data_IF_722675559144
#
_entry.id   IF_722675559144
#
_cell.length_a   1.000
_cell.length_b   1.000
_cell.length_c   1.000
_cell.angle_alpha   90.00
_cell.angle_beta   90.00
_cell.angle_gamma   90.00
#
_symmetry.space_group_name_H-M   'P 1'
#
loop_
_entity.id
_entity.type
_entity.pdbx_description
1 polymer ?
#
# COMPACT_ATOMS: atom_id res chain seq x y z
N UNK A 1 -78.96 -10.28 -27.12
CA UNK A 1 -78.74 -10.60 -25.74
C UNK A 1 -77.59 -10.06 -25.10
N UNK A 2 -77.68 -8.88 -24.26
CA UNK A 2 -78.41 -8.48 -23.30
C UNK A 2 -77.53 -8.72 -21.66
N UNK A 3 -77.65 -7.93 -20.78
CA UNK A 3 -77.88 -8.05 -19.12
C UNK A 3 -76.27 -7.73 -18.83
N UNK A 4 -75.52 -7.12 -18.29
CA UNK A 4 -75.72 -6.23 -17.56
C UNK A 4 -75.46 -6.47 -15.81
N UNK A 5 -74.96 -5.18 -15.14
CA UNK A 5 -75.09 -4.92 -14.09
C UNK A 5 -73.87 -5.76 -13.18
N UNK A 6 -72.83 -4.79 -12.81
CA UNK A 6 -72.64 -3.92 -11.19
C UNK A 6 -72.56 -4.60 -9.97
N UNK A 7 -71.67 -3.66 -9.10
CA UNK A 7 -71.63 -3.46 -7.66
C UNK A 7 -70.33 -2.66 -7.76
N UNK A 8 -69.93 -1.97 -6.76
CA UNK A 8 -70.31 -0.48 -5.84
C UNK A 8 -69.79 -0.44 -4.98
N UNK A 9 -68.80 0.86 -4.96
CA UNK A 9 -68.24 2.21 -3.92
C UNK A 9 -67.09 1.69 -3.31
N UNK A 10 -66.13 2.33 -2.52
CA UNK A 10 -66.54 3.77 -2.30
C UNK A 10 -64.87 3.92 -1.61
N UNK A 11 -64.73 5.36 -1.17
CA UNK A 11 -63.39 5.61 -1.53
C UNK A 11 -62.39 6.80 -0.24
N UNK A 12 -60.92 6.88 -1.07
CA UNK A 12 -60.15 7.98 0.09
C UNK A 12 -59.42 9.17 -1.33
N UNK A 13 -60.41 10.17 -0.85
CA UNK A 13 -59.17 11.05 -1.19
C UNK A 13 -58.48 11.71 -0.10
N UNK A 14 -57.55 12.32 -0.98
CA UNK A 14 -56.72 13.53 -0.13
C UNK A 14 -55.97 14.04 -1.33
N UNK A 15 -56.38 15.43 -1.72
CA UNK A 15 -55.53 16.35 -2.29
C UNK A 15 -54.80 17.20 -1.77
N UNK A 16 -53.54 17.65 -1.82
CA UNK A 16 -52.89 18.75 -1.46
C UNK A 16 -51.90 18.51 -1.88
N UNK A 17 -51.51 20.01 -3.38
CA UNK A 17 -51.32 20.98 -3.72
C UNK A 17 -50.35 21.57 -3.17
N UNK A 18 -49.45 21.62 -4.07
CA UNK A 18 -47.97 22.63 -4.10
C UNK A 18 -48.56 23.96 -4.12
N UNK A 19 -47.66 24.86 -3.96
CA UNK A 19 -47.26 25.67 -4.56
C UNK A 19 -45.87 26.09 -4.77
N UNK A 20 -45.38 26.71 -6.40
CA UNK A 20 -44.20 27.36 -6.65
C UNK A 20 -44.71 28.66 -6.12
N UNK A 21 -43.70 29.65 -5.84
CA UNK A 21 -43.36 31.21 -6.19
C UNK A 21 -42.28 31.43 -5.98
N UNK A 22 -41.37 32.35 -6.94
CA UNK A 22 -40.86 33.67 -7.13
C UNK A 22 -38.97 33.82 -6.74
N UNK A 23 -38.79 33.70 -7.85
CA UNK A 23 -37.34 34.16 -8.34
C UNK A 23 -37.08 35.61 -7.81
N UNK A 24 -35.46 36.44 -7.93
CA UNK A 24 -35.56 37.80 -8.07
C UNK A 24 -34.89 38.11 -7.13
N UNK A 25 -33.36 38.85 -7.31
CA UNK A 25 -32.80 39.47 -7.80
C UNK A 25 -31.44 40.19 -7.13
N UNK A 26 -29.96 40.03 -7.82
CA UNK A 26 -28.84 41.29 -8.11
C UNK A 26 -29.05 42.07 -7.64
N UNK A 27 -27.96 42.57 -6.34
CA UNK A 27 -27.15 43.81 -6.88
C UNK A 27 -25.69 44.11 -5.69
N UNK A 28 -24.69 44.12 -6.42
CA UNK A 28 -23.80 44.85 -6.62
C UNK A 28 -23.79 45.56 -5.60
N UNK A 29 -22.07 45.91 -5.12
CA UNK A 29 -21.11 47.09 -5.05
C UNK A 29 -20.36 47.32 -3.75
N UNK A 30 -18.99 47.33 -4.84
CA UNK A 30 -17.38 48.15 -4.34
C UNK A 30 -17.06 48.19 -2.85
N UNK A 31 -16.07 47.83 -2.99
CA UNK A 31 -14.62 48.60 -2.88
C UNK A 31 -13.09 48.31 -2.22
N UNK A 32 -12.25 48.48 -3.17
CA UNK A 32 -10.99 48.40 -2.50
C UNK A 32 -10.92 49.12 -1.25
N UNK A 33 -9.94 48.31 -0.41
CA UNK A 33 -8.57 49.28 0.04
C UNK A 33 -7.36 48.58 0.67
N UNK A 34 -6.34 48.84 0.15
CA UNK A 34 -4.53 48.45 0.67
C UNK A 34 -4.16 48.75 2.12
N UNK A 35 -3.77 48.31 2.75
CA UNK A 35 -3.22 48.44 3.61
C UNK A 35 -1.58 48.06 4.05
N UNK A 36 -0.41 48.51 2.88
CA UNK A 36 1.05 48.29 3.23
C UNK A 36 1.06 48.81 4.84
N UNK A 37 1.87 47.65 5.45
CA UNK A 37 2.58 47.67 6.68
C UNK A 37 3.73 47.46 6.60
N UNK A 38 5.30 48.42 6.41
CA UNK A 38 6.55 48.03 6.24
C UNK A 38 7.04 48.46 7.41
N UNK A 39 7.88 47.52 8.29
CA UNK A 39 8.35 47.77 9.72
C UNK A 39 9.75 46.76 9.63
N UNK A 40 10.85 48.47 9.24
CA UNK A 40 12.65 48.34 9.94
C UNK A 40 13.35 47.03 10.07
N UNK A 41 14.78 47.00 9.37
CA UNK A 41 15.48 46.48 9.97
C UNK A 41 16.23 47.24 11.13
N UNK A 42 16.87 46.12 11.52
CA UNK A 42 17.64 47.11 13.13
C UNK A 42 19.05 46.90 12.90
N UNK A 43 20.12 47.95 12.84
CA UNK A 43 21.15 48.56 12.67
C UNK A 43 22.31 47.71 13.66
N UNK A 44 23.16 47.14 13.49
CA UNK A 44 24.21 47.18 14.17
C UNK A 44 25.32 47.30 13.50
N UNK A 45 26.17 48.62 14.71
CA UNK A 45 27.61 49.57 14.16
C UNK A 45 28.60 48.37 14.34
N UNK A 46 29.66 48.74 13.62
CA UNK A 46 31.28 48.84 13.60
C UNK A 46 31.56 49.45 13.09
N UNK A 47 32.18 50.12 13.53
CA UNK A 47 33.19 51.48 13.40
C UNK A 47 34.51 51.21 12.67
N UNK A 48 35.23 51.68 11.61
CA UNK A 48 36.16 51.48 11.22
C UNK A 48 37.59 52.09 11.95
N UNK A 49 38.55 51.58 12.13
CA UNK A 49 39.94 51.99 13.51
C UNK A 49 40.69 51.44 12.32
N UNK A 50 41.41 52.02 11.38
CA UNK A 50 42.79 51.45 11.22
C UNK A 50 43.83 52.34 12.11
N UNK A 51 44.64 51.70 12.25
CA UNK A 51 46.39 52.05 12.69
C UNK A 51 46.97 51.11 12.36
N UNK A 52 48.37 51.15 12.07
CA UNK A 52 49.52 50.60 11.01
C UNK A 52 50.44 50.24 11.46
N UNK A 53 51.14 49.10 11.30
CA UNK A 53 52.21 48.88 11.20
C UNK A 53 52.69 47.19 11.18
N UNK A 54 53.52 46.72 10.08
CA UNK A 54 54.71 46.99 9.49
C UNK A 54 55.32 45.65 8.57
N UNK A 55 55.25 46.68 7.17
CA UNK A 55 55.16 45.47 6.18
C UNK A 55 56.66 44.70 6.99
N UNK A 56 56.71 43.10 5.91
CA UNK A 56 57.85 42.50 5.03
C UNK A 56 57.76 41.00 4.54
N UNK A 57 57.12 41.14 3.36
CA UNK A 57 57.50 40.28 2.27
C UNK A 57 57.33 39.01 2.54
N UNK A 58 56.30 38.28 1.98
CA UNK A 58 56.34 36.75 1.18
C UNK A 58 55.44 36.51 0.43
N UNK A 59 55.06 37.86 -0.84
CA UNK A 59 54.20 38.02 -1.70
C UNK A 59 54.83 37.36 -3.20
N UNK A 60 55.30 36.21 -2.94
CA UNK A 60 56.28 35.26 -3.92
C UNK A 60 55.99 33.74 -3.54
N UNK A 61 54.96 33.29 -2.64
CA UNK A 61 55.03 32.11 -2.69
C UNK A 61 53.48 31.74 -2.54
N UNK A 62 52.72 32.38 -3.50
CA UNK A 62 51.41 31.86 -3.82
C UNK A 62 51.00 31.77 -5.62
N UNK A 63 52.06 31.66 -6.01
CA UNK A 63 51.65 31.54 -7.48
C UNK A 63 52.38 30.08 -8.43
N UNK A 64 52.56 29.27 -7.31
CA UNK A 64 52.95 27.68 -7.88
C UNK A 64 52.42 26.45 -7.18
N UNK A 65 51.30 27.24 -6.03
CA UNK A 65 50.23 26.20 -5.07
C UNK A 65 49.32 25.64 -5.71
N UNK A 66 48.87 25.32 -7.36
CA UNK A 66 48.18 24.05 -7.39
C UNK A 66 46.68 25.33 -8.24
N UNK A 67 46.37 24.57 -9.33
CA UNK A 67 45.37 24.69 -9.91
C UNK A 67 44.46 23.08 -9.22
N UNK A 68 43.75 23.84 -9.04
CA UNK A 68 42.49 23.20 -8.35
C UNK A 68 41.77 22.54 -9.49
N UNK A 69 42.35 21.15 -9.86
CA UNK A 69 41.66 20.39 -10.63
C UNK A 69 40.17 20.16 -9.52
N UNK A 70 39.09 20.07 -10.46
CA UNK A 70 37.52 19.53 -9.44
C UNK A 70 37.67 18.20 -9.95
N UNK A 71 38.31 17.15 -9.21
CA UNK A 71 38.18 16.07 -9.23
C UNK A 71 37.25 15.95 -8.36
N UNK A 72 35.74 15.38 -9.01
CA UNK A 72 34.79 14.83 -8.22
C UNK A 72 35.63 13.61 -7.81
N UNK A 73 35.38 13.97 -6.10
CA UNK A 73 35.70 12.33 -5.21
C UNK A 73 34.53 11.40 -5.76
N UNK A 74 35.42 10.48 -6.43
CA UNK A 74 34.72 8.79 -6.52
C UNK A 74 33.98 8.70 -5.05
N UNK A 75 32.52 8.24 -4.89
CA UNK A 75 31.95 7.80 -3.99
C UNK A 75 32.88 6.47 -3.34
N UNK A 76 33.33 6.77 -2.31
CA UNK A 76 33.95 5.57 -1.82
C UNK A 76 33.66 3.99 -2.75
N UNK A 77 33.82 3.55 -2.90
CA UNK A 77 34.22 1.96 -3.41
C UNK A 77 33.63 1.33 -2.09
N UNK A 78 32.70 0.94 -2.21
CA UNK A 78 32.43 -0.26 -1.05
C UNK A 78 33.07 -1.06 -1.01
N UNK A 79 34.16 -1.56 -0.03
CA UNK A 79 35.38 -2.26 -0.11
C UNK A 79 34.13 -3.57 -0.52
N UNK A 80 34.71 -5.00 -0.84
CA UNK A 80 34.31 -5.87 -1.02
C UNK A 80 33.72 -7.00 0.18
N UNK A 81 32.57 -6.33 0.58
CA UNK A 81 32.01 -7.13 2.07
C UNK A 81 31.98 -8.28 1.59
N UNK A 82 32.43 -9.34 2.38
CA UNK A 82 32.34 -10.73 2.28
C UNK A 82 30.69 -10.98 2.74
N UNK A 83 30.11 -12.31 1.90
CA UNK A 83 28.67 -12.26 1.81
C UNK A 83 28.38 -12.45 3.44
N UNK A 84 29.26 -13.41 4.45
CA UNK A 84 29.04 -13.25 5.98
C UNK A 84 29.19 -12.12 6.62
N UNK A 85 29.92 -11.14 6.26
CA UNK A 85 29.76 -10.00 6.52
C UNK A 85 28.70 -8.85 6.47
N UNK A 86 27.75 -9.27 5.21
CA UNK A 86 26.35 -8.63 4.46
C UNK A 86 25.16 -9.23 5.72
N UNK A 87 25.23 -10.65 5.68
CA UNK A 87 24.55 -11.70 6.13
C UNK A 87 24.49 -11.17 8.11
N UNK A 88 25.91 -11.23 8.33
CA UNK A 88 25.94 -11.21 9.83
C UNK A 88 25.11 -9.37 10.35
N UNK A 89 25.75 -8.70 9.43
CA UNK A 89 25.31 -6.73 9.62
C UNK A 89 23.40 -7.11 9.59
N UNK A 90 23.04 -7.84 8.38
CA UNK A 90 21.38 -8.24 7.92
C UNK A 90 20.80 -8.78 8.88
N UNK A 91 21.82 -9.91 9.56
CA UNK A 91 21.06 -10.79 10.97
C UNK A 91 21.23 -9.59 12.48
N UNK A 92 21.93 -9.12 12.43
CA UNK A 92 22.28 -8.39 13.55
C UNK A 92 21.15 -6.60 13.54
N UNK A 93 20.85 -6.47 12.04
CA UNK A 93 20.14 -5.50 12.04
C UNK A 93 18.68 -5.76 12.11
N UNK A 94 18.42 -6.80 11.75
CA UNK A 94 17.14 -7.62 12.04
C UNK A 94 16.93 -8.12 13.56
N UNK A 95 18.27 -8.80 14.50
CA UNK A 95 17.61 -9.05 15.10
C UNK A 95 17.65 -8.11 16.32
N UNK A 96 18.55 -7.10 16.22
CA UNK A 96 18.49 -5.90 16.94
C UNK A 96 16.98 -4.97 16.69
N UNK A 97 16.15 -5.03 15.43
CA UNK A 97 15.11 -4.02 15.26
C UNK A 97 13.99 -5.28 15.75
N UNK A 98 14.17 -6.51 16.13
CA UNK A 98 13.21 -7.11 17.07
C UNK A 98 13.29 -7.17 18.07
N UNK A 99 14.26 -7.00 18.72
CA UNK A 99 14.74 -6.34 19.93
C UNK A 99 14.19 -4.82 20.68
N UNK A 100 14.32 -3.99 19.73
CA UNK A 100 14.28 -2.93 19.77
C UNK A 100 12.42 -3.02 19.79
N UNK A 101 11.75 -3.28 18.71
CA UNK A 101 10.66 -3.51 18.42
C UNK A 101 9.97 -4.02 19.32
N UNK A 102 10.45 -5.07 20.27
CA UNK A 102 9.80 -5.77 21.73
C UNK A 102 10.49 -4.74 22.86
N UNK A 103 11.10 -4.28 22.86
CA UNK A 103 11.21 -3.44 23.99
C UNK A 103 10.58 -2.18 24.04
N UNK A 104 9.96 -1.23 22.81
CA UNK A 104 9.30 -0.54 22.51
C UNK A 104 7.72 -0.97 22.46
N UNK A 105 7.45 -1.93 21.87
CA UNK A 105 6.17 -2.12 21.49
C UNK A 105 5.85 -3.28 22.29
N UNK A 106 6.46 -3.91 23.11
CA UNK A 106 6.16 -4.85 24.14
C UNK A 106 5.98 -4.48 25.39
N UNK A 107 5.55 -3.26 25.30
CA UNK A 107 4.75 -2.73 26.64
C UNK A 107 3.67 -3.38 27.35
N UNK A 108 2.44 -4.16 26.16
CA UNK A 108 1.40 -4.51 25.91
C UNK A 108 1.54 -5.83 25.14
N UNK A 109 2.11 -6.69 25.37
CA UNK A 109 2.02 -7.78 25.60
C UNK A 109 0.97 -8.59 25.89
N UNK A 110 0.81 -9.71 25.38
CA UNK A 110 -0.29 -10.86 25.97
C UNK A 110 0.06 -10.87 27.04
N UNK A 111 -1.14 -11.13 28.02
CA UNK A 111 -0.70 -11.20 29.00
C UNK A 111 -0.08 -13.10 29.90
N UNK A 112 -0.51 -13.80 28.96
CA UNK A 112 -0.87 -15.04 29.09
C UNK A 112 0.18 -16.15 28.50
N UNK A 113 1.75 -15.11 28.40
CA UNK A 113 3.30 -15.50 28.12
C UNK A 113 3.33 -16.51 26.96
N UNK A 114 2.73 -16.92 26.22
CA UNK A 114 2.79 -17.57 24.73
C UNK A 114 0.81 -17.72 24.28
N UNK A 115 1.08 -17.95 22.37
CA UNK A 115 0.18 -18.12 21.64
C UNK A 115 -0.69 -19.54 21.85
N UNK A 116 -1.76 -19.78 22.13
CA UNK A 116 -2.40 -21.02 22.49
C UNK A 116 -2.27 -21.86 21.21
N UNK A 117 -1.81 -23.68 21.45
CA UNK A 117 -1.37 -24.28 20.47
C UNK A 117 -2.38 -24.18 19.16
N UNK A 118 -4.12 -24.06 19.53
CA UNK A 118 -5.06 -23.45 18.54
C UNK A 118 -4.96 -22.01 17.84
N UNK A 119 -4.68 -21.32 18.43
CA UNK A 119 -4.41 -20.16 17.46
C UNK A 119 -3.28 -20.38 16.28
N UNK A 120 -2.11 -20.96 16.87
CA UNK A 120 -0.97 -21.36 16.44
C UNK A 120 -1.04 -21.96 15.02
N UNK A 121 -1.55 -23.00 15.34
CA UNK A 121 -1.82 -24.02 14.40
C UNK A 121 -3.11 -23.28 13.15
N UNK A 122 -4.07 -22.41 14.07
CA UNK A 122 -4.95 -21.55 12.96
C UNK A 122 -4.10 -20.92 11.64
N UNK A 123 -3.30 -19.80 12.45
CA UNK A 123 -2.49 -18.70 12.00
C UNK A 123 -1.36 -19.57 10.95
N UNK A 124 -1.06 -21.01 11.29
CA UNK A 124 0.03 -21.37 10.43
C UNK A 124 -0.49 -22.09 9.36
N UNK A 125 -1.91 -22.85 9.30
CA UNK A 125 -2.52 -22.82 8.20
C UNK A 125 -2.81 -22.18 7.27
N UNK A 126 -3.42 -20.86 7.98
CA UNK A 126 -3.63 -19.75 7.03
C UNK A 126 -2.49 -19.14 6.64
N UNK A 127 -1.06 -18.75 7.06
CA UNK A 127 -0.08 -18.66 6.28
C UNK A 127 0.50 -19.86 5.52
N UNK A 128 0.75 -20.78 5.70
CA UNK A 128 0.32 -22.15 4.83
C UNK A 128 0.04 -21.84 3.70
N UNK A 129 -1.76 -21.41 3.35
CA UNK A 129 -2.29 -21.63 2.44
C UNK A 129 -1.81 -20.12 1.26
N UNK A 130 -1.44 -18.76 2.27
CA UNK A 130 -1.19 -18.00 1.57
C UNK A 130 0.28 -18.03 0.94
N UNK A 131 0.79 -18.60 1.47
CA UNK A 131 2.19 -19.27 0.88
C UNK A 131 2.25 -19.79 -0.58
N UNK A 132 0.91 -20.74 -0.28
CA UNK A 132 0.78 -21.45 -1.61
C UNK A 132 0.00 -21.16 -2.68
N UNK A 133 -0.99 -19.93 -2.18
CA UNK A 133 -1.80 -19.14 -3.51
C UNK A 133 -0.51 -18.11 -4.19
N UNK A 134 0.39 -17.28 -3.04
CA UNK A 134 1.16 -16.88 -3.72
C UNK A 134 2.08 -17.33 -4.43
N UNK A 135 2.93 -18.88 -4.64
CA UNK A 135 3.36 -19.52 -4.81
C UNK A 135 1.99 -19.92 -6.23
N UNK A 136 1.02 -20.53 -6.44
CA UNK A 136 0.40 -20.31 -7.50
C UNK A 136 0.25 -18.92 -8.54
N UNK A 137 0.13 -18.03 -7.50
CA UNK A 137 0.14 -16.97 -8.82
C UNK A 137 1.55 -16.34 -9.27
N UNK A 138 2.68 -16.75 -8.76
CA UNK A 138 3.98 -16.57 -9.26
C UNK A 138 4.10 -17.51 -10.49
N UNK A 139 4.14 -19.08 -10.66
CA UNK A 139 3.94 -19.80 -11.28
C UNK A 139 3.12 -19.57 -12.45
N UNK A 140 1.89 -19.43 -12.25
CA UNK A 140 0.98 -18.99 -13.31
C UNK A 140 1.32 -17.63 -14.07
N UNK A 141 1.67 -16.80 -13.54
CA UNK A 141 1.66 -15.76 -13.78
C UNK A 141 3.21 -15.31 -15.17
N UNK A 142 4.18 -17.18 -14.19
CA UNK A 142 5.31 -16.58 -15.23
C UNK A 142 5.07 -17.92 -16.41
N UNK A 143 4.33 -18.81 -16.16
CA UNK A 143 3.10 -19.54 -17.28
C UNK A 143 2.66 -18.67 -18.67
N UNK A 144 1.96 -17.05 -17.80
CA UNK A 144 1.19 -16.62 -18.78
C UNK A 144 2.36 -15.48 -19.54
N UNK A 145 3.04 -15.37 -18.91
CA UNK A 145 4.70 -14.76 -19.65
C UNK A 145 5.32 -15.86 -21.08
N UNK A 146 5.30 -17.02 -20.39
CA UNK A 146 5.74 -17.48 -21.48
C UNK A 146 5.25 -18.18 -22.30
N UNK A 147 4.05 -18.14 -22.37
CA UNK A 147 2.75 -18.55 -23.81
C UNK A 147 1.84 -17.43 -24.07
N UNK A 148 3.02 -16.79 -24.21
CA UNK A 148 2.16 -14.87 -24.22
C UNK A 148 1.01 -14.62 -24.19
N UNK A 149 0.32 -14.70 -23.51
CA UNK A 149 -1.43 -14.73 -22.62
C UNK A 149 -1.27 -13.34 -22.31
N UNK A 150 0.26 -12.63 -21.71
CA UNK A 150 -0.11 -11.58 -21.20
C UNK A 150 0.43 -10.35 -22.67
N UNK A 151 0.54 -10.59 -23.83
CA UNK A 151 0.26 -9.80 -25.08
C UNK A 151 -1.39 -9.60 -25.27
N UNK A 152 -1.75 -11.01 -24.99
CA UNK A 152 -3.40 -11.03 -25.31
C UNK A 152 -3.79 -10.08 -24.41
N UNK A 153 -3.27 -9.73 -22.95
CA UNK A 153 -3.92 -8.95 -21.86
C UNK A 153 -3.73 -7.61 -22.93
N UNK A 154 -2.99 -7.31 -23.03
CA UNK A 154 -2.30 -6.12 -24.07
C UNK A 154 -3.00 -5.42 -24.84
N UNK A 155 -2.72 -6.44 -25.84
CA UNK A 155 -4.13 -6.05 -27.21
C UNK A 155 -5.33 -5.81 -26.68
N UNK A 156 -6.02 -6.57 -25.90
CA UNK A 156 -7.51 -6.87 -25.26
C UNK A 156 -7.61 -5.12 -24.70
N UNK A 157 -9.09 -4.74 -25.15
CA UNK A 157 -9.72 -3.33 -24.37
C UNK A 157 -9.36 -3.44 -22.82
N UNK A 158 -8.21 -2.11 -22.64
CA UNK A 158 -8.27 -2.36 -20.76
C UNK A 158 -9.39 -2.38 -20.08
N UNK A 159 -10.28 -1.46 -20.39
CA UNK A 159 -11.33 -1.94 -19.58
C UNK A 159 -11.97 -3.16 -19.56
N UNK A 160 -12.23 -3.66 -20.38
CA UNK A 160 -12.92 -5.33 -20.17
C UNK A 160 -11.24 -5.73 -19.47
N UNK A 161 -10.19 -5.93 -19.81
CA UNK A 161 -9.43 -6.22 -19.06
C UNK A 161 -9.74 -5.73 -17.47
N UNK A 162 -9.83 -4.70 -17.17
CA UNK A 162 -9.90 -4.03 -15.47
C UNK A 162 -10.92 -4.63 -15.48
N UNK A 163 -12.10 -4.11 -15.42
CA UNK A 163 -12.94 -4.07 -15.14
C UNK A 163 -13.74 -5.37 -14.76
N UNK A 164 -13.32 -6.81 -16.18
CA UNK A 164 -14.02 -7.91 -16.26
C UNK A 164 -13.21 -8.72 -15.36
N UNK A 165 -11.55 -8.29 -15.08
CA UNK A 165 -10.81 -9.02 -14.23
C UNK A 165 -10.85 -8.76 -13.05
N UNK A 166 -11.57 -7.55 -12.40
CA UNK A 166 -11.74 -7.52 -11.64
C UNK A 166 -13.03 -7.84 -10.27
N UNK A 167 -14.13 -7.89 -11.33
CA UNK A 167 -15.48 -8.21 -11.42
C UNK A 167 -15.00 -9.97 -11.00
N UNK A 168 -14.47 -10.82 -11.92
CA UNK A 168 -14.23 -12.28 -11.67
C UNK A 168 -13.00 -12.19 -10.44
N UNK A 169 -12.18 -11.50 -9.93
CA UNK A 169 -11.36 -11.52 -8.49
C UNK A 169 -12.30 -11.46 -7.39
N UNK A 170 -13.20 -10.27 -7.07
CA UNK A 170 -14.37 -10.47 -6.14
C UNK A 170 -15.33 -11.64 -6.70
N UNK A 171 -15.69 -11.86 -7.84
CA UNK A 171 -16.73 -13.01 -7.80
C UNK A 171 -16.82 -14.35 -7.34
N UNK A 172 -15.19 -14.44 -7.52
CA UNK A 172 -13.88 -15.68 -7.04
C UNK A 172 -13.87 -15.71 -5.60
N UNK A 173 -14.01 -14.17 -4.64
CA UNK A 173 -13.19 -14.03 -3.41
C UNK A 173 -15.29 -14.31 -2.47
N UNK A 174 -16.12 -13.87 -3.25
CA UNK A 174 -17.36 -13.91 -2.93
C UNK A 174 -17.90 -15.23 -2.99
N UNK A 175 -17.49 -15.82 -3.92
CA UNK A 175 -18.01 -17.24 -3.92
C UNK A 175 -17.01 -18.19 -3.09
N UNK A 176 -15.67 -18.19 -2.73
CA UNK A 176 -15.04 -19.01 -2.08
C UNK A 176 -15.58 -18.48 -0.33
N UNK A 177 -16.10 -17.36 -0.24
CA UNK A 177 -16.76 -17.33 1.21
C UNK A 177 -18.22 -17.67 1.66
N UNK A 178 -18.28 -18.11 0.14
CA UNK A 178 -19.94 -18.42 0.31
C UNK A 178 -20.08 -20.04 0.84
N UNK A 179 -19.09 -20.55 0.25
CA UNK A 179 -18.75 -22.36 0.19
C UNK A 179 -18.47 -22.74 1.27
N UNK A 180 -19.02 -23.35 2.13
CA UNK A 180 -18.62 -24.09 3.59
C UNK A 180 -17.58 -24.90 3.73
N UNK A 181 -16.50 -24.49 4.42
CA UNK A 181 -15.59 -25.35 4.36
C UNK A 181 -15.35 -27.13 4.22
N UNK A 182 -16.57 -27.66 4.85
CA UNK A 182 -16.52 -29.10 4.26
C UNK A 182 -16.29 -29.43 3.00
N UNK A 183 -17.03 -28.24 1.89
CA UNK A 183 -17.23 -28.63 0.59
C UNK A 183 -15.79 -27.96 -0.03
N UNK A 184 -15.04 -29.24 0.13
CA UNK A 184 -13.13 -28.58 -0.52
C UNK A 184 -13.07 -28.16 -2.09
N UNK A 185 -14.06 -29.35 -2.78
CA UNK A 185 -13.35 -29.29 -4.31
C UNK A 185 -14.11 -28.17 -4.75
N UNK A 186 -14.83 -27.34 -4.41
CA UNK A 186 -15.34 -26.13 -5.37
C UNK A 186 -15.21 -25.32 -4.53
N UNK A 187 -14.36 -25.19 -3.18
CA UNK A 187 -13.90 -23.72 -2.49
C UNK A 187 -12.43 -23.47 -3.22
N UNK A 188 -11.60 -24.80 -2.78
CA UNK A 188 -10.43 -25.22 -3.61
C UNK A 188 -9.93 -24.02 -5.22
N UNK A 189 -11.24 -24.78 -5.62
CA UNK A 189 -11.86 -24.13 -7.37
C UNK A 189 -11.73 -22.87 -7.28
N UNK A 190 -12.75 -22.05 -6.50
CA UNK A 190 -12.53 -20.67 -6.69
C UNK A 190 -11.34 -19.73 -5.41
N UNK A 191 -10.98 -20.83 -5.17
CA UNK A 191 -9.64 -19.74 -4.36
C UNK A 191 -8.46 -19.83 -5.46
N UNK A 192 -8.31 -21.33 -6.22
CA UNK A 192 -7.41 -21.51 -7.49
C UNK A 192 -7.71 -20.27 -8.57
N UNK A 193 -8.99 -20.04 -8.53
CA UNK A 193 -9.29 -18.96 -9.84
C UNK A 193 -9.10 -17.87 -9.37
N UNK A 194 -9.24 -17.22 -8.35
CA UNK A 194 -9.03 -16.21 -7.61
C UNK A 194 -7.63 -15.90 -7.32
N UNK A 195 -6.63 -16.68 -7.19
CA UNK A 195 -5.07 -16.75 -7.40
C UNK A 195 -5.06 -16.69 -8.47
N UNK A 196 -5.33 -17.22 -9.87
CA UNK A 196 -5.33 -16.97 -11.44
C UNK A 196 -5.37 -15.88 -12.38
N UNK A 197 -6.64 -15.00 -11.25
CA UNK A 197 -7.08 -13.23 -11.87
C UNK A 197 -5.76 -12.39 -11.20
N UNK A 198 -5.65 -13.12 -10.38
CA UNK A 198 -4.02 -12.30 -9.38
C UNK A 198 -3.23 -11.99 -10.05
N UNK A 199 -2.85 -13.63 -11.15
CA UNK A 199 -1.69 -13.57 -11.82
C UNK A 199 -1.75 -12.82 -13.11
N UNK A 200 -2.86 -12.85 -13.64
CA UNK A 200 -3.04 -12.33 -14.88
C UNK A 200 -2.86 -10.87 -14.13
N UNK A 201 -3.33 -10.26 -13.30
CA UNK A 201 -2.90 -8.75 -13.02
C UNK A 201 -1.17 -8.46 -12.79
N UNK A 202 -0.29 -9.17 -12.30
CA UNK A 202 0.53 -9.45 -11.87
C UNK A 202 1.52 -10.00 -13.08
N UNK A 203 0.90 -10.41 -14.08
CA UNK A 203 1.57 -10.93 -15.62
C UNK A 203 2.67 -9.73 -15.83
N UNK A 204 1.80 -9.02 -16.70
CA UNK A 204 2.50 -7.56 -17.48
C UNK A 204 3.96 -7.54 -16.49
N UNK A 205 3.62 -7.19 -15.34
CA UNK A 205 4.53 -6.66 -14.39
C UNK A 205 5.92 -7.55 -14.34
N UNK A 206 5.71 -8.83 -14.72
CA UNK A 206 6.53 -10.02 -14.86
C UNK A 206 7.54 -10.11 -15.84
N UNK A 207 6.39 -9.74 -17.03
CA UNK A 207 6.96 -9.58 -18.38
C UNK A 207 7.96 -8.25 -18.44
N UNK A 208 7.92 -7.03 -17.86
CA UNK A 208 7.95 -5.82 -18.08
C UNK A 208 9.56 -5.93 -17.37
N UNK A 209 9.24 -6.20 -16.21
CA UNK A 209 10.54 -5.81 -14.94
C UNK A 209 11.75 -7.08 -15.13
N UNK A 210 12.91 -6.32 -14.94
CA UNK A 210 13.98 -7.26 -14.90
C UNK A 210 13.87 -8.50 -13.21
N UNK A 211 14.28 -9.42 -14.01
CA UNK A 211 13.59 -11.05 -12.90
C UNK A 211 14.61 -10.55 -11.40
N UNK A 212 15.32 -9.78 -11.68
CA UNK A 212 16.55 -9.58 -10.37
C UNK A 212 15.93 -8.10 -9.63
N UNK A 213 14.94 -7.67 -10.60
CA UNK A 213 14.48 -6.36 -8.95
C UNK A 213 12.96 -7.63 -8.12
N UNK A 214 12.59 -8.68 -9.23
CA UNK A 214 11.17 -9.27 -8.78
C UNK A 214 11.65 -10.25 -7.79
N UNK A 215 12.86 -10.78 -7.77
CA UNK A 215 13.39 -11.42 -6.94
C UNK A 215 14.11 -10.87 -5.56
N UNK A 216 14.08 -9.50 -5.56
CA UNK A 216 14.46 -8.76 -4.43
C UNK A 216 13.29 -8.33 -3.67
N UNK A 217 12.43 -7.97 -4.06
CA UNK A 217 10.74 -6.92 -4.05
C UNK A 217 10.09 -8.22 -3.72
N UNK A 218 10.51 -9.66 -3.66
CA UNK A 218 9.92 -10.46 -3.46
C UNK A 218 10.12 -10.94 -1.94
N UNK A 219 11.93 -11.08 -1.80
CA UNK A 219 12.12 -11.09 -0.67
C UNK A 219 12.06 -10.32 0.32
N UNK A 220 11.70 -8.97 0.05
CA UNK A 220 11.70 -7.47 0.92
C UNK A 220 10.27 -7.94 1.15
N UNK A 221 9.28 -7.95 0.44
CA UNK A 221 7.92 -8.61 0.63
C UNK A 221 7.72 -9.30 1.91
N UNK A 222 8.37 -10.32 1.63
CA UNK A 222 8.61 -11.72 2.52
C UNK A 222 9.22 -11.10 3.64
N UNK A 223 10.00 -10.88 3.70
CA UNK A 223 10.99 -10.14 4.83
C UNK A 223 9.90 -8.90 5.91
N UNK A 224 8.94 -7.99 5.15
CA UNK A 224 8.11 -7.05 5.60
C UNK A 224 7.02 -7.91 6.42
N UNK A 225 6.60 -8.73 5.97
CA UNK A 225 5.20 -9.30 5.66
C UNK A 225 5.25 -10.45 7.35
N UNK A 226 6.35 -11.08 7.20
CA UNK A 226 7.07 -12.19 7.92
C UNK A 226 7.34 -10.90 9.39
N UNK A 227 8.04 -10.04 9.21
CA UNK A 227 8.00 -9.35 10.54
C UNK A 227 6.80 -8.75 11.37
N UNK A 228 5.99 -8.32 10.13
CA UNK A 228 5.05 -7.41 10.65
C UNK A 228 3.87 -8.64 10.87
N UNK A 229 3.75 -10.21 10.77
CA UNK A 229 3.25 -11.03 11.60
C UNK A 229 3.89 -11.78 12.66
N UNK A 230 4.81 -11.50 12.69
CA UNK A 230 5.38 -11.65 14.16
C UNK A 230 4.99 -10.61 15.20
N UNK A 231 5.03 -9.27 14.57
CA UNK A 231 3.99 -7.99 15.24
C UNK A 231 3.39 -8.16 15.97
N UNK A 232 2.36 -8.77 14.99
CA UNK A 232 0.67 -8.75 14.79
C UNK A 232 0.60 -9.89 15.75
N UNK A 233 1.07 -11.06 15.72
CA UNK A 233 1.58 -12.06 17.21
C UNK A 233 1.51 -12.04 18.04
N UNK A 234 2.32 -11.48 18.71
CA UNK A 234 2.59 -10.98 20.17
C UNK A 234 2.06 -9.62 20.74
N UNK A 235 1.36 -8.67 20.21
CA UNK A 235 0.92 -7.50 20.13
C UNK A 235 -0.55 -8.42 20.75
N UNK A 236 -1.09 -7.28 21.70
CA UNK A 236 -2.09 -7.49 22.82
C UNK A 236 -3.25 -7.58 22.20
N UNK A 237 -4.07 -7.99 22.45
CA UNK A 237 -5.53 -8.98 22.12
C UNK A 237 -6.46 -7.68 21.25
N UNK A 238 -6.89 -7.42 20.47
CA UNK A 238 -7.64 -6.38 19.74
C UNK A 238 -7.28 -5.33 19.19
N UNK A 239 -5.91 -4.86 19.78
CA UNK A 239 -5.36 -3.47 19.33
C UNK A 239 -5.19 -3.16 18.27
N UNK A 240 -5.24 -3.99 17.25
CA UNK A 240 -4.74 -3.78 15.67
C UNK A 240 -6.18 -4.09 15.19
N UNK A 241 -7.56 -4.43 16.13
CA UNK A 241 -8.83 -4.90 15.30
C UNK A 241 -9.54 -3.89 15.11
N UNK A 242 -9.18 -2.43 15.93
CA UNK A 242 -10.23 -1.37 15.71
C UNK A 242 -9.68 -0.20 14.77
N UNK A 243 -8.31 -0.73 14.12
CA UNK A 243 -7.85 0.04 13.25
C UNK A 243 -8.49 -0.15 12.42
N UNK A 244 -9.28 -0.54 11.88
CA UNK A 244 -9.97 -1.57 10.49
C UNK A 244 -10.63 -0.16 9.75
N UNK A 245 -11.45 0.63 10.35
CA UNK A 245 -11.89 1.99 10.01
C UNK A 245 -11.16 3.04 9.34
N UNK A 246 -10.22 3.26 10.38
CA UNK A 246 -8.64 3.94 10.22
C UNK A 246 -7.71 3.32 8.42
N UNK A 247 -8.02 2.44 8.73
CA UNK A 247 -7.07 1.65 7.33
C UNK A 247 -7.85 1.64 5.91
N UNK A 248 -9.10 1.51 6.32
CA UNK A 248 -9.88 1.11 5.18
C UNK A 248 -10.07 2.50 4.54
N UNK A 249 -10.04 3.56 5.46
CA UNK A 249 -9.92 5.26 4.82
C UNK A 249 -8.63 5.64 4.31
N UNK A 250 -7.99 4.98 4.84
CA UNK A 250 -6.51 5.12 4.25
C UNK A 250 -6.82 4.32 2.55
N UNK A 251 -6.98 3.26 2.74
CA UNK A 251 -7.14 2.45 1.40
C UNK A 251 -7.66 3.20 0.69
N UNK A 252 -8.86 3.97 0.49
CA UNK A 252 -10.09 4.60 -0.12
C UNK A 252 -8.84 5.73 -0.97
N UNK A 253 -8.39 6.57 -0.08
CA UNK A 253 -6.93 7.58 -0.31
C UNK A 253 -6.34 7.03 -1.43
N UNK A 254 -5.67 6.38 -1.16
CA UNK A 254 -4.39 5.20 -1.92
C UNK A 254 -5.25 4.81 -2.77
N UNK A 255 -6.48 3.88 -3.54
CA UNK A 255 -6.81 3.90 -4.68
C UNK A 255 -7.40 4.76 -4.88
N UNK A 256 -7.86 5.90 -4.71
CA UNK A 256 -7.99 7.27 -5.48
C UNK A 256 -6.87 8.05 -6.40
N UNK A 257 -5.85 7.66 -5.40
CA UNK A 257 -4.51 8.54 -5.81
C UNK A 257 -4.09 7.70 -6.89
N UNK A 258 -4.07 6.07 -7.11
CA UNK A 258 -3.74 5.08 -7.95
C UNK A 258 -4.38 5.23 -9.52
N UNK A 259 -6.09 6.18 -9.33
CA UNK A 259 -6.77 6.35 -10.31
C UNK A 259 -6.55 8.02 -10.56
N UNK A 260 -5.35 8.56 -10.33
CA UNK A 260 -5.40 10.07 -10.69
C UNK A 260 -4.41 10.17 -12.29
N UNK A 261 -3.59 8.90 -12.58
CA UNK A 261 -3.41 8.94 -13.47
C UNK A 261 -4.23 9.14 -15.10
N UNK A 262 -5.35 8.25 -14.80
CA UNK A 262 -6.50 8.06 -16.17
C UNK A 262 -7.32 8.85 -15.80
N UNK A 263 -7.63 10.04 -14.56
CA UNK A 263 -8.81 11.51 -14.92
C UNK A 263 -8.05 12.09 -14.87
N UNK A 264 -6.70 12.46 -14.82
CA UNK A 264 -5.76 13.68 -14.77
C UNK A 264 -5.01 13.98 -15.96
N UNK A 265 -5.03 15.19 -16.69
CA UNK A 265 -3.93 15.48 -17.44
C UNK A 265 -2.24 15.27 -17.74
N UNK A 266 -2.34 15.02 -18.65
CA UNK A 266 -0.66 14.08 -18.49
C UNK A 266 0.37 15.41 -18.46
N UNK A 267 -0.10 16.60 -18.98
CA UNK A 267 0.75 17.91 -18.32
C UNK A 267 0.76 18.72 -16.71
N UNK A 268 -0.03 17.76 -15.87
CA UNK A 268 -0.14 17.94 -14.47
C UNK A 268 0.99 16.93 -14.02
N UNK A 269 2.52 17.59 -14.53
CA UNK A 269 3.32 16.59 -14.11
C UNK A 269 3.70 16.57 -12.13
N UNK A 270 3.40 17.40 -11.68
CA UNK A 270 3.57 18.28 -10.30
C UNK A 270 2.96 17.03 -9.19
N UNK A 271 1.45 16.90 -10.11
CA UNK A 271 0.02 16.60 -9.36
C UNK A 271 -0.04 14.93 -9.32
N UNK A 272 0.29 14.38 -10.75
CA UNK A 272 1.46 12.87 -10.66
C UNK A 272 1.64 12.46 -9.99
N UNK A 273 3.29 13.03 -9.83
CA UNK A 273 4.00 12.73 -9.11
C UNK A 273 3.74 12.85 -7.43
N UNK A 274 3.16 13.24 -6.79
CA UNK A 274 2.29 13.47 -5.66
C UNK A 274 1.10 12.55 -5.23
N UNK A 275 0.80 11.91 -6.15
CA UNK A 275 -0.31 11.10 -6.23
C UNK A 275 0.41 9.61 -6.31
N UNK A 276 1.25 9.69 -7.06
CA UNK A 276 2.40 8.23 -7.52
C UNK A 276 2.65 8.51 -5.64
N UNK A 277 3.47 9.18 -5.32
CA UNK A 277 3.85 8.96 -4.07
C UNK A 277 3.37 8.75 -3.09
N UNK A 278 2.08 9.29 -2.70
CA UNK A 278 0.64 8.90 -2.06
C UNK A 278 0.05 7.15 -2.35
N UNK A 279 0.03 7.21 -3.43
CA UNK A 279 -0.17 5.93 -3.95
C UNK A 279 1.26 4.34 -3.18
N UNK A 280 2.61 5.12 -3.79
CA UNK A 280 3.63 3.88 -3.43
C UNK A 280 3.77 4.02 -2.21
N UNK A 281 4.35 4.72 -1.15
CA UNK A 281 4.45 4.87 0.34
C UNK A 281 3.23 4.99 1.17
N UNK A 282 2.25 5.92 0.69
CA UNK A 282 1.15 5.99 1.69
C UNK A 282 0.15 4.19 1.46
N UNK A 283 0.33 3.58 0.17
CA UNK A 283 -0.07 2.56 0.37
C UNK A 283 0.83 1.30 1.14
N UNK A 284 2.10 1.47 0.97
CA UNK A 284 3.48 0.69 1.42
C UNK A 284 2.73 0.62 3.13
N UNK A 285 2.21 2.03 3.42
CA UNK A 285 2.24 2.29 4.98
C UNK A 285 0.76 1.54 5.49
N UNK A 286 -0.20 1.79 4.45
CA UNK A 286 -1.83 1.15 4.82
C UNK A 286 -1.40 -0.02 4.34
N UNK A 287 -1.25 -0.77 3.62
CA UNK A 287 -1.13 -2.71 3.59
C UNK A 287 -0.46 -3.38 4.42
N UNK A 288 1.04 -2.81 4.86
CA UNK A 288 1.69 -3.02 6.36
C UNK A 288 0.85 -2.86 7.47
N UNK A 289 -0.26 -1.90 7.09
CA UNK A 289 -1.05 -1.95 8.56
C UNK A 289 -2.30 -3.43 8.60
N UNK A 290 -2.63 -3.12 7.17
CA UNK A 290 -3.80 -4.30 6.82
C UNK A 290 -3.11 -5.56 7.25
N UNK A 291 -1.40 -5.46 6.99
CA UNK A 291 -1.07 -6.94 7.69
C UNK A 291 -1.22 -7.56 9.12
N UNK A 292 -1.13 -6.47 9.41
CA UNK A 292 -0.91 -6.07 11.39
C UNK A 292 -2.74 -6.72 11.74
N UNK A 293 -3.34 -5.96 10.82
CA UNK A 293 -4.61 -5.88 10.89
C UNK A 293 -5.30 -7.47 10.36
N UNK A 294 -5.20 -8.16 9.62
CA UNK A 294 -4.97 -9.23 9.29
C UNK A 294 -5.07 -10.56 10.03
N UNK A 295 -3.25 -10.19 10.42
CA UNK A 295 -3.09 -11.17 11.49
C UNK A 295 -3.39 -11.38 12.38
N UNK A 296 -4.29 -10.05 12.99
CA UNK A 296 -4.83 -10.24 14.28
C UNK A 296 -6.49 -10.42 14.42
N UNK A 297 -6.89 -10.24 12.94
CA UNK A 297 -8.32 -10.94 12.99
C UNK A 297 -8.65 -12.24 12.75
N UNK A 298 -7.00 -13.56 12.38
CA UNK A 298 -7.07 -14.86 11.99
C UNK A 298 -7.14 -15.32 13.56
N UNK A 299 -5.93 -14.02 14.40
CA UNK A 299 -6.12 -14.95 15.55
C UNK A 299 -7.68 -14.54 16.57
N UNK A 300 -8.14 -13.85 16.03
CA UNK A 300 -9.54 -13.46 16.70
C UNK A 300 -10.09 -14.31 16.57
N UNK A 301 -10.63 -14.75 14.58
CA UNK A 301 -11.40 -15.94 14.29
C UNK A 301 -10.92 -17.68 14.65
N UNK A 302 -9.66 -17.39 15.02
CA UNK A 302 -9.20 -18.43 15.65
C UNK A 302 -9.72 -19.11 16.60
N UNK A 303 -9.74 -18.01 17.95
CA UNK A 303 -11.16 -18.18 18.29
C UNK A 303 -12.14 -18.08 18.72
N UNK A 304 -12.54 -17.60 17.91
CA UNK A 304 -14.25 -18.00 17.72
C UNK A 304 -14.50 -19.44 17.34
N UNK A 305 -13.59 -19.74 16.55
CA UNK A 305 -13.62 -21.25 16.11
C UNK A 305 -13.33 -22.12 17.22
N UNK A 306 -12.67 -21.71 18.32
CA UNK A 306 -12.14 -22.46 19.50
C UNK A 306 -13.24 -22.42 20.12
N UNK A 307 -14.24 -21.94 20.15
CA UNK A 307 -15.28 -21.54 21.30
C UNK A 307 -16.58 -22.06 20.14
N UNK A 308 -16.41 -22.45 19.27
CA UNK A 308 -17.62 -23.10 18.28
C UNK A 308 -18.26 -22.28 17.99
N UNK A 309 -18.25 -20.91 18.08
CA UNK A 309 -18.85 -19.60 17.35
C UNK A 309 -19.18 -19.72 15.92
N UNK A 310 -17.48 -19.50 15.41
CA UNK A 310 -17.01 -19.87 13.75
C UNK A 310 -16.89 -21.66 13.48
N UNK A 311 -17.05 -21.56 12.31
CA UNK A 311 -16.59 -22.48 11.47
C UNK A 311 -14.52 -22.22 11.85
N UNK A 312 -14.00 -23.03 11.42
CA UNK A 312 -12.53 -23.32 11.12
C UNK A 312 -12.50 -22.64 9.53
N UNK A 313 -11.80 -21.85 8.67
CA UNK A 313 -11.94 -21.58 7.22
C UNK A 313 -10.35 -20.95 7.35
N UNK A 314 -9.11 -21.30 7.30
CA UNK A 314 -7.89 -20.73 7.21
C UNK A 314 -7.54 -20.02 5.34
N UNK A 315 -8.52 -20.65 4.73
CA UNK A 315 -8.98 -20.87 3.02
C UNK A 315 -8.91 -19.12 3.01
N UNK A 316 -10.46 -19.01 3.86
CA UNK A 316 -10.86 -17.20 3.62
C UNK A 316 -10.16 -16.60 3.90
N UNK A 317 -9.53 -16.61 5.03
CA UNK A 317 -8.47 -15.46 6.06
C UNK A 317 -7.07 -15.39 5.22
N UNK A 318 -6.63 -16.63 4.26
CA UNK A 318 -5.53 -16.51 3.30
C UNK A 318 -5.81 -15.50 2.37
N UNK A 319 -7.05 -15.33 1.30
CA UNK A 319 -6.69 -14.36 0.56
C UNK A 319 -6.88 -13.20 1.25
N UNK A 320 -7.24 -12.73 2.34
CA UNK A 320 -6.69 -11.52 2.32
C UNK A 320 -5.76 -10.82 2.68
N UNK A 321 -4.61 -11.66 3.22
CA UNK A 321 -3.10 -11.48 3.38
C UNK A 321 -2.63 -11.92 1.85
N UNK A 322 -3.17 -13.09 0.73
CA UNK A 322 -2.50 -12.88 -0.47
C UNK A 322 -2.91 -11.19 -1.03
N UNK A 323 -3.72 -10.75 -0.60
CA UNK A 323 -4.14 -9.39 -1.38
C UNK A 323 -3.36 -8.57 -0.56
N UNK A 324 -2.89 -8.25 0.16
CA UNK A 324 -2.01 -7.25 1.12
C UNK A 324 -0.64 -7.80 0.92
N UNK A 325 -0.02 -8.94 0.36
CA UNK A 325 0.90 -9.30 0.05
C UNK A 325 1.84 -8.71 -1.29
N UNK A 326 0.56 -9.19 -2.24
CA UNK A 326 0.56 -8.74 -3.53
C UNK A 326 0.28 -6.79 -3.51
N UNK A 327 -0.50 -6.38 -3.07
CA UNK A 327 -0.25 -4.88 -3.01
C UNK A 327 1.01 -4.84 -2.15
N UNK A 328 1.79 -4.67 -1.04
CA UNK A 328 2.72 -4.87 -1.07
C UNK A 328 3.90 -4.91 -1.98
N UNK A 329 4.10 -5.90 -2.54
CA UNK A 329 4.91 -6.22 -3.65
C UNK A 329 4.74 -5.69 -5.21
N UNK A 330 3.82 -5.20 -5.18
CA UNK A 330 3.89 -4.66 -6.71
C UNK A 330 4.00 -3.01 -6.58
N UNK A 331 4.23 -2.53 -4.94
CA UNK A 331 4.61 -1.31 -4.83
C UNK A 331 6.18 -1.19 -4.23
N UNK A 332 6.42 -2.38 -3.71
CA UNK A 332 8.22 -2.55 -3.70
C UNK A 332 8.76 -2.74 -5.32
N UNK A 333 8.12 -3.40 -6.31
CA UNK A 333 8.44 -3.48 -7.36
C UNK A 333 8.92 -2.27 -8.34
N UNK A 334 7.77 -1.79 -8.00
CA UNK A 334 7.64 -0.42 -8.67
C UNK A 334 8.39 0.94 -8.17
N UNK A 335 8.85 0.85 -6.58
CA UNK A 335 9.61 1.91 -6.21
C UNK A 335 11.27 0.71 -6.58
N UNK A 336 11.55 -0.09 -6.70
CA UNK A 336 13.03 -0.75 -6.88
C UNK A 336 13.14 -0.03 -8.33
N UNK A 337 11.92 -0.38 -9.53
CA UNK A 337 12.30 0.18 -10.60
C UNK A 337 12.35 1.92 -10.96
N UNK A 338 11.94 2.84 -10.33
CA UNK A 338 12.04 3.91 -10.16
C UNK A 338 13.51 4.38 -9.74
N UNK A 339 14.02 3.38 -8.70
CA UNK A 339 15.40 3.74 -7.88
C UNK A 339 16.15 3.23 -9.17
N UNK A 340 16.38 2.05 -10.18
CA UNK A 340 17.22 1.86 -10.80
C UNK A 340 16.82 2.74 -12.01
N UNK A 341 16.09 3.72 -12.24
CA UNK A 341 16.09 4.54 -13.15
C UNK A 341 16.82 6.03 -12.67
N UNK A 342 16.49 6.19 -11.65
CA UNK A 342 17.42 7.40 -11.23
C UNK A 342 18.85 6.85 -11.09
N UNK A 343 19.22 6.05 -10.61
CA UNK A 343 21.17 5.20 -11.22
C UNK A 343 21.41 5.45 -12.45
N UNK A 344 20.65 5.10 -13.41
CA UNK A 344 21.58 5.56 -14.82
C UNK A 344 21.23 7.16 -15.46
#
# INVERSE_FOLDING_TARGET
MSFTLTVRQGPARLAQRLPELSKTAFRNTASARNFHVQAKPTSNFFTSRITSATSRNAFQQANRAGRRSYQQGAAPVAAPQTTSRRLLVGGAIFGGTLVAINAVFNRETREDGGMPIYEREYLNNTFLHTGLGIGIIGLTARQMVQTGFVYRIMVTNPWVVGIGGLALSFATMIGTRSISPDNYIPKYALWTAFNATQAAFVAPLLAFVPPAILGRAGLYTIAMMGGLAVVGATAKQEKYLYIGGPLLAGAAIVAASGLAPLVLPATALRTIAFTESIWLYGGLAVFGGFTLYDVQKVLHHARLAQAGVMRRDPVNESISLELDFLNIFIRMVQILMMQQNRRK
#
